data_IF_435785508007
#
_entry.id   IF_435785508007
#
_cell.length_a   1.000
_cell.length_b   1.000
_cell.length_c   1.000
_cell.angle_alpha   90.00
_cell.angle_beta   90.00
_cell.angle_gamma   90.00
#
_symmetry.space_group_name_H-M   'P 1'
#
loop_
_entity.id
_entity.type
_entity.pdbx_description
1 polymer ?
#
# COMPACT_ATOMS: atom_id res chain seq x y z
N UNK A 1 -18.22 -10.19 6.64
CA UNK A 1 -18.88 -11.49 5.98
C UNK A 1 -19.97 -11.38 6.03
N UNK A 2 -21.39 -11.90 5.42
CA UNK A 2 -22.53 -12.20 5.50
C UNK A 2 -22.74 -14.12 5.92
N UNK A 3 -22.97 -14.28 6.59
CA UNK A 3 -23.59 -15.90 6.49
C UNK A 3 -24.90 -16.06 6.03
N UNK A 4 -25.53 -15.59 5.49
CA UNK A 4 -26.90 -15.76 4.79
C UNK A 4 -26.90 -15.81 3.21
N UNK A 5 -25.32 -15.83 2.57
CA UNK A 5 -24.55 -15.88 1.18
C UNK A 5 -24.96 -14.47 0.85
N UNK A 6 -23.70 -14.25 -0.24
CA UNK A 6 -23.59 -13.49 -1.10
C UNK A 6 -23.41 -13.49 -2.29
N UNK A 7 -23.31 -12.91 -3.39
CA UNK A 7 -22.70 -13.47 -4.66
C UNK A 7 -21.22 -13.32 -5.12
N UNK A 8 -20.35 -13.19 -3.78
CA UNK A 8 -19.19 -12.20 -4.21
C UNK A 8 -18.40 -13.54 -3.45
N UNK A 9 -17.10 -14.03 -3.89
CA UNK A 9 -16.23 -15.04 -3.76
C UNK A 9 -15.93 -14.99 -1.98
N UNK A 10 -16.02 -14.29 -1.39
CA UNK A 10 -15.87 -13.88 -0.28
C UNK A 10 -16.80 -14.29 0.61
N UNK A 11 -17.56 -14.10 0.17
CA UNK A 11 -18.92 -13.98 1.49
C UNK A 11 -18.97 -12.45 2.13
N UNK A 12 -18.60 -11.51 1.41
CA UNK A 12 -18.67 -10.36 1.76
C UNK A 12 -19.69 -9.63 1.63
N UNK A 13 -20.42 -8.55 2.84
CA UNK A 13 -21.25 -7.91 2.70
C UNK A 13 -21.38 -6.73 1.99
N UNK A 14 -20.71 -6.49 1.25
CA UNK A 14 -20.87 -5.21 0.34
C UNK A 14 -20.23 -6.15 -1.41
N UNK A 15 -20.87 -5.71 -2.65
CA UNK A 15 -19.85 -6.13 -3.66
C UNK A 15 -18.72 -6.70 -3.45
N UNK A 16 -17.83 -5.58 -3.44
CA UNK A 16 -16.29 -5.62 -3.36
C UNK A 16 -15.86 -5.65 -2.29
N UNK A 17 -14.09 -6.15 -2.24
CA UNK A 17 -13.42 -5.88 -1.20
C UNK A 17 -13.38 -4.25 -0.79
N UNK A 18 -13.39 -3.84 -1.83
CA UNK A 18 -13.00 -2.18 -2.05
C UNK A 18 -14.65 -1.58 -1.28
N UNK A 19 -15.96 -2.13 -1.48
CA UNK A 19 -16.39 -1.28 -1.04
C UNK A 19 -16.89 -1.79 0.37
N UNK A 20 -16.46 -3.08 0.84
CA UNK A 20 -16.04 -3.56 2.34
C UNK A 20 -15.41 -2.84 3.34
N UNK A 21 -14.14 -2.08 2.53
CA UNK A 21 -13.54 -1.11 3.20
C UNK A 21 -13.90 0.16 3.37
N UNK A 22 -14.53 0.57 2.76
CA UNK A 22 -15.06 1.93 2.22
C UNK A 22 -16.14 2.29 3.51
N UNK A 23 -17.17 1.12 3.57
CA UNK A 23 -17.96 1.10 4.66
C UNK A 23 -17.37 1.90 6.00
N UNK A 24 -15.98 1.26 6.27
CA UNK A 24 -15.09 2.05 7.54
C UNK A 24 -14.27 2.98 7.52
N UNK A 25 -13.30 2.90 6.11
CA UNK A 25 -12.89 3.61 5.42
C UNK A 25 -12.96 4.42 4.26
N UNK A 26 -13.65 5.30 4.21
CA UNK A 26 -14.13 6.57 3.37
C UNK A 26 -13.16 7.26 3.14
N UNK A 27 -12.04 8.08 3.63
CA UNK A 27 -11.56 8.53 3.27
C UNK A 27 -10.43 8.15 2.09
N UNK A 28 -10.69 6.71 2.08
CA UNK A 28 -9.88 6.01 1.29
C UNK A 28 -10.59 5.65 -0.20
N UNK A 29 -11.52 6.07 -0.20
CA UNK A 29 -12.84 5.70 -1.44
C UNK A 29 -12.27 6.44 -3.00
N UNK A 30 -11.66 8.05 -2.63
CA UNK A 30 -11.52 8.51 -3.63
C UNK A 30 -12.89 9.02 -4.56
N UNK A 31 -12.93 9.50 -5.62
CA UNK A 31 -11.65 9.43 -6.85
C UNK A 31 -10.25 10.73 -6.21
N UNK A 32 -9.01 10.13 -6.21
CA UNK A 32 -8.03 11.53 -6.19
C UNK A 32 -7.73 11.59 -7.18
N UNK A 33 -7.03 12.72 -7.52
CA UNK A 33 -6.49 13.62 -8.88
C UNK A 33 -5.30 12.24 -9.04
N UNK A 34 -4.40 11.90 -7.95
CA UNK A 34 -3.57 11.13 -8.44
C UNK A 34 -4.03 9.91 -7.47
N UNK A 35 -4.07 8.69 -8.20
CA UNK A 35 -4.07 7.35 -7.75
C UNK A 35 -2.95 6.17 -7.59
N UNK A 36 -3.29 5.88 -6.69
CA UNK A 36 -1.65 4.76 -6.96
C UNK A 36 -2.94 3.65 -7.21
N UNK A 37 -2.61 3.39 -8.63
CA UNK A 37 -3.87 2.04 -9.11
C UNK A 37 -3.93 0.92 -8.39
N UNK A 38 -2.99 0.24 -7.41
CA UNK A 38 -3.65 -0.68 -6.86
C UNK A 38 -4.09 -0.81 -5.40
N UNK A 39 -4.15 0.29 -5.35
CA UNK A 39 -5.47 0.86 -3.84
C UNK A 39 -6.53 1.01 -4.32
N UNK A 40 -6.75 1.49 -6.07
CA UNK A 40 -7.78 1.67 -6.06
C UNK A 40 -8.69 -0.02 -7.11
N UNK A 41 -7.94 -0.34 -7.46
CA UNK A 41 -8.04 -1.97 -7.91
C UNK A 41 -8.83 -3.05 -6.61
N UNK A 42 -7.85 -3.26 -5.60
CA UNK A 42 -7.90 -4.15 -4.15
C UNK A 42 -6.89 -4.08 -3.55
N UNK A 43 -7.66 -3.46 -2.20
CA UNK A 43 -7.10 -3.28 -1.13
C UNK A 43 -6.32 -4.59 -0.56
N UNK A 44 -6.86 -5.86 -0.28
CA UNK A 44 -6.44 -6.89 -0.59
C UNK A 44 -5.34 -7.73 -0.90
N UNK A 45 -4.69 -6.27 -2.37
CA UNK A 45 -3.08 -6.57 -2.60
C UNK A 45 -2.18 -5.93 -1.92
N UNK A 46 -1.75 -5.08 -0.85
CA UNK A 46 -1.06 -5.17 0.19
C UNK A 46 -1.70 -5.39 1.35
N UNK A 47 -2.73 -5.04 1.89
CA UNK A 47 -3.29 -6.06 3.46
C UNK A 47 -4.04 -7.21 3.30
N UNK A 48 -3.74 -8.05 4.40
CA UNK A 48 -4.51 -8.94 5.04
C UNK A 48 -5.74 -8.70 6.13
N UNK A 49 -6.38 -8.84 6.11
CA UNK A 49 -7.83 -8.66 6.43
C UNK A 49 -7.68 -9.44 7.97
N UNK A 50 -7.33 -10.64 8.12
CA UNK A 50 -7.47 -11.21 9.13
C UNK A 50 -6.15 -11.27 9.88
N UNK A 51 -4.97 -10.46 9.37
CA UNK A 51 -4.22 -10.13 10.68
C UNK A 51 -2.51 -10.49 9.81
N UNK A 52 -1.92 -9.51 10.22
CA UNK A 52 0.05 -9.68 9.64
C UNK A 52 0.77 -9.70 10.83
N UNK A 53 2.03 -10.42 10.78
CA UNK A 53 3.11 -10.03 11.39
C UNK A 53 3.51 -8.71 11.30
N UNK A 54 2.89 -7.77 10.24
CA UNK A 54 3.70 -6.64 9.87
C UNK A 54 2.54 -5.39 10.06
N UNK A 55 3.56 -4.09 10.40
CA UNK A 55 2.80 -3.07 10.79
C UNK A 55 1.80 -2.87 9.63
N UNK A 56 0.37 -1.58 10.13
CA UNK A 56 -0.63 -1.78 9.29
C UNK A 56 -1.19 -2.92 8.71
N UNK A 57 -0.98 -4.44 8.62
CA UNK A 57 -1.73 -5.29 8.45
C UNK A 57 -1.11 -6.03 6.88
N UNK A 58 0.18 -5.49 6.35
CA UNK A 58 0.93 -5.38 5.15
C UNK A 58 1.11 -7.06 4.98
N UNK A 59 0.40 -7.51 3.79
CA UNK A 59 1.51 -8.65 3.59
C UNK A 59 2.77 -9.36 3.10
N UNK A 60 3.21 -8.10 3.24
CA UNK A 60 4.98 -8.01 3.47
C UNK A 60 5.74 -6.57 3.73
N UNK A 61 6.58 -6.80 4.63
CA UNK A 61 7.27 -5.55 4.94
C UNK A 61 7.88 -4.80 4.31
N UNK A 62 7.99 -3.29 4.03
CA UNK A 62 8.53 -2.21 3.30
C UNK A 62 9.81 -2.31 3.60
N UNK A 63 11.07 -1.91 2.58
CA UNK A 63 10.72 -1.64 1.71
C UNK A 63 9.77 -2.63 -0.11
N UNK A 64 10.24 -4.27 0.82
CA UNK A 64 10.06 -5.38 -0.44
C UNK A 64 8.47 -4.82 -0.79
N UNK A 65 7.29 -5.07 -0.27
CA UNK A 65 5.98 -4.91 -0.75
C UNK A 65 6.28 -4.05 -2.10
N UNK A 66 7.22 -2.37 -2.18
CA UNK A 66 7.09 -1.45 -2.72
C UNK A 66 7.48 -1.77 -4.04
N UNK A 67 8.87 -2.55 -3.97
CA UNK A 67 9.25 -3.39 -4.89
C UNK A 67 8.86 -4.68 -5.81
N UNK A 68 8.07 -4.83 -5.32
CA UNK A 68 6.98 -5.91 -5.92
C UNK A 68 6.52 -5.42 -7.30
N UNK A 69 6.15 -4.10 -7.22
CA UNK A 69 5.84 -3.83 -8.47
C UNK A 69 6.54 -1.93 -8.62
N UNK A 70 7.64 -1.49 -7.94
CA UNK A 70 8.56 -0.69 -8.44
C UNK A 70 9.97 -1.26 -8.60
N UNK A 71 10.16 -1.71 -9.95
CA UNK A 71 11.86 -1.95 -10.05
C UNK A 71 12.85 -0.87 -10.55
N UNK A 72 13.35 -0.15 -9.23
CA UNK A 72 14.71 0.81 -9.55
C UNK A 72 14.44 2.44 -9.99
N UNK A 73 13.27 2.75 -10.80
CA UNK A 73 12.50 3.95 -11.48
C UNK A 73 12.92 5.30 -10.52
N UNK A 74 14.33 5.83 -10.18
CA UNK A 74 14.77 7.38 -9.77
C UNK A 74 15.56 7.13 -8.26
N UNK A 75 15.21 5.59 -8.12
CA UNK A 75 16.53 5.43 -6.45
C UNK A 75 16.86 3.60 -7.13
N UNK A 76 18.55 4.20 -6.37
CA UNK A 76 19.11 2.80 -6.75
C UNK A 76 18.48 1.66 -6.34
N UNK A 77 18.26 0.25 -6.93
CA UNK A 77 17.49 -0.83 -6.24
C UNK A 77 19.13 -1.34 -5.65
N UNK A 78 19.38 -0.76 -4.71
CA UNK A 78 20.70 -1.61 -4.32
C UNK A 78 19.96 -2.67 -3.37
N UNK A 79 20.68 -4.02 -4.00
CA UNK A 79 20.55 -5.32 -3.08
C UNK A 79 20.65 -5.04 -1.90
N UNK A 80 19.86 -5.49 -0.78
CA UNK A 80 20.29 -4.98 0.73
C UNK A 80 20.97 -6.49 0.98
N UNK A 81 22.59 -6.62 0.42
CA UNK A 81 23.11 -7.65 0.77
C UNK A 81 23.86 -7.55 2.15
N UNK A 82 24.45 -6.44 2.78
CA UNK A 82 25.63 -5.92 3.39
C UNK A 82 25.22 -5.59 4.62
N UNK A 83 25.85 -6.21 5.96
CA UNK A 83 25.30 -6.20 7.16
C UNK A 83 26.04 -4.81 7.72
N UNK A 84 25.03 -3.30 7.83
CA UNK A 84 25.71 -2.43 8.37
C UNK A 84 24.96 -0.81 7.93
N UNK A 85 24.19 -0.44 8.78
CA UNK A 85 23.35 1.10 8.47
C UNK A 85 24.78 2.35 8.21
N UNK A 86 25.45 1.89 6.87
CA UNK A 86 26.48 3.33 6.59
C UNK A 86 26.35 3.53 5.13
N UNK A 87 25.07 3.70 4.81
CA UNK A 87 25.29 4.16 3.29
C UNK A 87 23.49 4.90 2.53
N UNK A 88 23.84 5.45 2.35
CA UNK A 88 22.26 6.58 1.87
C UNK A 88 21.34 5.82 0.99
N UNK A 89 21.98 4.53 0.79
CA UNK A 89 20.58 3.55 -0.10
C UNK A 89 20.13 2.60 0.93
N UNK A 90 20.84 2.89 2.11
CA UNK A 90 19.86 1.73 3.60
C UNK A 90 18.93 2.92 4.00
N UNK A 91 18.81 4.24 3.77
CA UNK A 91 17.47 5.08 3.94
C UNK A 91 16.39 4.34 4.04
N UNK A 92 16.16 3.31 2.73
CA UNK A 92 14.79 3.01 2.63
C UNK A 92 14.71 1.85 3.66
N UNK A 93 15.57 1.21 4.48
CA UNK A 93 15.25 -0.09 5.48
C UNK A 93 14.97 0.68 6.73
N UNK A 94 14.86 2.50 7.00
CA UNK A 94 15.23 3.20 8.13
C UNK A 94 13.53 3.57 8.27
N UNK A 95 12.82 3.36 9.67
CA UNK A 95 11.58 3.93 9.99
C UNK A 95 10.53 3.86 9.19
N UNK A 96 10.08 4.25 8.24
CA UNK A 96 9.16 4.49 7.58
C UNK A 96 9.50 3.46 6.05
N UNK A 97 10.74 3.31 5.77
CA UNK A 97 11.00 2.72 4.60
C UNK A 97 10.81 4.03 3.28
N UNK A 98 10.13 3.71 2.38
CA UNK A 98 9.57 4.60 1.32
C UNK A 98 8.97 5.66 1.81
N UNK A 99 7.83 5.27 2.85
CA UNK A 99 6.94 6.15 3.35
C UNK A 99 7.31 7.40 3.74
N UNK A 100 8.35 7.62 4.45
CA UNK A 100 9.47 8.76 4.56
C UNK A 100 9.43 9.48 3.97
N UNK A 101 9.34 9.39 2.22
CA UNK A 101 9.13 10.61 1.32
C UNK A 101 7.60 10.37 0.56
N UNK A 102 7.59 9.13 0.62
CA UNK A 102 5.92 8.70 0.12
C UNK A 102 4.92 8.85 1.07
N UNK A 103 4.56 9.62 1.48
CA UNK A 103 3.50 9.59 1.95
C UNK A 103 2.14 9.21 2.01
N UNK A 104 1.80 9.72 0.40
CA UNK A 104 0.25 9.50 0.28
C UNK A 104 -0.02 8.04 -0.85
N UNK A 105 0.42 6.94 -0.15
CA UNK A 105 0.58 5.77 -1.10
C UNK A 105 -0.91 5.44 -1.44
N UNK A 106 -2.08 5.77 -0.80
CA UNK A 106 -3.59 5.88 -1.15
C UNK A 106 -4.35 6.71 -2.27
N UNK A 107 -2.91 7.54 -2.70
CA UNK A 107 -3.46 8.72 -3.21
C UNK A 107 -3.40 9.82 -2.76
N UNK A 108 -3.17 11.16 -3.88
CA UNK A 108 -3.33 12.30 -3.65
C UNK A 108 -4.00 13.46 -4.75
N UNK A 109 -4.42 14.68 -3.99
CA UNK A 109 -5.63 15.59 -4.55
C UNK A 109 -4.36 16.79 -4.54
N UNK A 110 -2.90 17.21 -4.17
CA UNK A 110 -1.80 18.43 -4.50
C UNK A 110 -1.96 17.95 -6.03
N UNK A 111 -1.97 19.15 -6.36
CA UNK A 111 -1.67 19.41 -7.54
C UNK A 111 -0.14 18.48 -8.33
N UNK A 112 1.36 18.64 -7.50
CA UNK A 112 2.14 17.97 -7.51
C UNK A 112 2.21 16.31 -6.96
N UNK A 113 1.16 15.93 -6.83
CA UNK A 113 1.08 14.58 -6.03
C UNK A 113 0.75 13.57 -6.70
N UNK A 114 1.62 13.35 -8.09
CA UNK A 114 1.94 12.65 -9.00
C UNK A 114 2.63 11.23 -8.51
N UNK A 115 3.60 11.82 -7.36
CA UNK A 115 4.84 10.76 -6.79
C UNK A 115 4.48 10.12 -5.91
N UNK A 116 2.96 11.02 -5.21
CA UNK A 116 2.24 10.67 -4.06
C UNK A 116 3.10 10.74 -2.79
N UNK A 117 4.22 12.28 -3.01
CA UNK A 117 4.94 12.54 -1.95
C UNK A 117 4.06 13.78 -1.00
N UNK A 118 3.16 14.24 -1.28
CA UNK A 118 2.35 15.00 -0.46
C UNK A 118 0.75 15.00 -1.65
#
# INVERSE_FOLDING_TARGET
>A
HSPHATDNDHQLAQESVNDTCFSCHAEKRGPFVWEHEPATDNCANCHSSHGSNHADMLVQKAPFLCQNCHSSQGHPAIAYDRPGINNRSESMLLGRSCMNCHGQIHGSNHPSGSTLQR
#
